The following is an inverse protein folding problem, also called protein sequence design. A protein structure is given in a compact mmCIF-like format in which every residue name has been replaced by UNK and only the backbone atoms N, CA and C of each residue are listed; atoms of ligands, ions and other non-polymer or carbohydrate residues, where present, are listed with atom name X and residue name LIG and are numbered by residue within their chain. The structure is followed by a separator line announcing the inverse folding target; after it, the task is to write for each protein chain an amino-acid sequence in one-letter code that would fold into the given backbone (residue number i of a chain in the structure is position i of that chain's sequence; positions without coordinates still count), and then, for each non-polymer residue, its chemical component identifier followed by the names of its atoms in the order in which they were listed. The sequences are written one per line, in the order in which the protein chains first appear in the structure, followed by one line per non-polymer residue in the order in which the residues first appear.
data_IF_740382967897
#
_entry.id   IF_740382967897
#
_cell.length_a   1.000
_cell.length_b   1.000
_cell.length_c   1.000
_cell.angle_alpha   90.00
_cell.angle_beta   90.00
_cell.angle_gamma   90.00
#
_symmetry.space_group_name_H-M   'P 1'
#
loop_
_entity.id
_entity.type
_entity.pdbx_description
1 polymer ?
#
# COMPACT_ATOMS: atom_id res chain seq x y z
N UNK A 1 28.22 1.68 -41.06
CA UNK A 1 27.76 2.07 -42.30
C UNK A 1 26.80 1.20 -42.06
N UNK A 2 25.40 1.82 -42.77
CA UNK A 2 25.31 3.04 -43.12
C UNK A 2 24.05 3.75 -42.49
N UNK A 3 24.37 5.40 -42.63
CA UNK A 3 23.25 6.05 -42.56
C UNK A 3 22.38 6.05 -43.42
N UNK A 4 21.18 6.54 -43.03
CA UNK A 4 19.99 7.67 -43.41
C UNK A 4 18.88 8.55 -42.86
N UNK A 5 19.49 9.80 -42.09
CA UNK A 5 18.55 10.75 -41.75
C UNK A 5 17.28 10.85 -42.88
N UNK A 6 16.03 11.22 -42.13
CA UNK A 6 14.93 11.64 -42.79
C UNK A 6 14.37 12.92 -42.23
N UNK A 7 14.94 14.36 -41.74
CA UNK A 7 14.71 15.16 -41.30
C UNK A 7 14.27 15.98 -42.22
N UNK A 8 13.06 16.30 -42.73
CA UNK A 8 12.36 17.16 -43.57
C UNK A 8 11.00 16.60 -43.27
N UNK A 9 10.17 17.57 -42.47
CA UNK A 9 9.08 18.43 -43.17
C UNK A 9 8.67 19.28 -41.45
N UNK A 10 9.02 20.81 -41.66
CA UNK A 10 8.63 21.85 -40.63
C UNK A 10 7.88 22.23 -41.75
N UNK A 11 6.29 22.07 -41.22
CA UNK A 11 5.21 22.53 -41.83
C UNK A 11 5.24 23.99 -40.84
N UNK A 12 5.40 25.08 -40.65
CA UNK A 12 5.00 26.38 -40.02
C UNK A 12 3.81 26.95 -39.89
N UNK A 13 3.01 26.19 -39.26
CA UNK A 13 1.67 26.87 -39.15
C UNK A 13 1.87 27.87 -38.00
N UNK A 14 1.67 28.77 -38.83
CA UNK A 14 1.45 30.31 -38.00
C UNK A 14 0.31 30.24 -37.28
N UNK A 15 -0.58 30.97 -35.93
CA UNK A 15 -1.35 30.83 -35.08
C UNK A 15 -2.04 31.39 -36.14
N UNK A 16 -3.91 31.23 -36.62
CA UNK A 16 -4.62 31.29 -37.40
C UNK A 16 -5.86 32.34 -35.63
N UNK A 17 -5.46 33.92 -36.20
CA UNK A 17 -6.71 34.22 -34.65
C UNK A 17 -7.83 33.34 -34.97
N UNK A 18 -8.36 33.06 -34.20
CA UNK A 18 -10.04 32.42 -33.76
C UNK A 18 -10.80 33.34 -33.49
N UNK A 19 -11.98 34.07 -35.03
CA UNK A 19 -12.60 35.07 -34.62
C UNK A 19 -13.89 33.69 -34.50
N UNK A 20 -14.50 34.00 -33.40
CA UNK A 20 -16.13 33.26 -32.97
C UNK A 20 -17.21 33.44 -33.76
N UNK A 21 -17.19 31.92 -34.60
CA UNK A 21 -18.30 32.21 -35.12
C UNK A 21 -19.71 32.21 -34.61
N UNK A 22 -20.52 33.04 -34.58
CA UNK A 22 -22.24 32.75 -33.80
C UNK A 22 -22.98 32.15 -34.67
N UNK A 23 -22.74 30.35 -33.90
CA UNK A 23 -23.78 29.81 -34.33
C UNK A 23 -24.57 29.88 -33.17
N UNK A 24 -26.36 30.05 -33.36
CA UNK A 24 -27.26 30.35 -32.88
C UNK A 24 -27.58 28.94 -32.33
N UNK A 25 -26.83 27.91 -31.47
CA UNK A 25 -27.62 27.16 -30.30
C UNK A 25 -28.64 27.58 -29.55
N UNK A 26 -29.60 26.79 -29.53
CA UNK A 26 -30.92 26.84 -28.54
C UNK A 26 -30.70 26.20 -27.32
N UNK A 27 -29.90 26.83 -26.35
CA UNK A 27 -29.89 26.39 -25.20
C UNK A 27 -31.12 27.07 -24.51
N UNK A 28 -31.67 26.28 -24.01
CA UNK A 28 -33.38 26.01 -22.62
C UNK A 28 -32.37 26.30 -21.73
N UNK A 29 -32.01 27.71 -21.25
CA UNK A 29 -31.65 28.66 -19.99
C UNK A 29 -32.98 28.13 -19.01
N UNK A 30 -32.90 27.48 -17.87
CA UNK A 30 -33.11 28.03 -16.81
C UNK A 30 -32.01 29.35 -16.02
N UNK A 31 -32.74 30.32 -16.21
CA UNK A 31 -32.09 31.30 -16.10
C UNK A 31 -32.19 31.15 -14.24
N UNK A 32 -31.27 31.19 -13.63
CA UNK A 32 -31.15 31.48 -12.33
C UNK A 32 -30.20 32.91 -12.28
N UNK A 33 -30.77 34.49 -12.87
CA UNK A 33 -30.77 35.67 -12.83
C UNK A 33 -30.25 36.13 -11.07
N UNK A 34 -29.36 36.27 -11.04
CA UNK A 34 -28.94 36.80 -9.32
C UNK A 34 -28.71 38.31 -9.67
N UNK A 35 -29.75 39.45 -10.28
CA UNK A 35 -29.30 40.42 -9.98
C UNK A 35 -29.20 41.12 -8.70
N UNK A 36 -29.19 40.68 -7.84
CA UNK A 36 -28.97 41.67 -6.08
C UNK A 36 -27.51 41.22 -6.33
N UNK A 37 -26.44 41.67 -6.81
CA UNK A 37 -25.40 42.61 -6.20
C UNK A 37 -25.15 44.07 -5.61
N UNK A 38 -25.93 43.64 -5.04
CA UNK A 38 -25.98 45.38 -3.45
C UNK A 38 -24.99 45.24 -2.75
N UNK A 39 -24.10 46.08 -2.87
CA UNK A 39 -22.77 46.74 -1.81
C UNK A 39 -23.58 46.59 -0.38
N UNK A 40 -23.43 45.53 0.54
CA UNK A 40 -24.56 45.71 1.95
C UNK A 40 -22.68 44.60 2.63
N UNK A 41 -22.89 45.49 4.14
CA UNK A 41 -22.03 45.19 4.70
C UNK A 41 -21.76 43.78 5.33
N UNK A 42 -20.76 43.45 5.66
CA UNK A 42 -20.39 41.90 6.30
C UNK A 42 -21.40 40.88 6.74
N UNK A 43 -22.38 40.34 5.35
CA UNK A 43 -22.67 39.62 5.56
C UNK A 43 -22.50 38.03 6.43
N UNK A 44 -23.05 37.87 7.62
CA UNK A 44 -22.62 36.63 8.50
C UNK A 44 -22.36 35.11 7.40
N UNK A 45 -21.17 34.89 7.63
CA UNK A 45 -20.87 33.68 7.11
C UNK A 45 -21.98 32.29 6.89
N UNK A 46 -22.77 32.27 7.81
CA UNK A 46 -23.87 31.44 7.84
C UNK A 46 -24.96 31.76 7.18
N UNK A 47 -25.07 32.97 6.30
CA UNK A 47 -25.82 33.23 5.21
C UNK A 47 -25.54 32.48 3.56
N UNK A 48 -24.34 31.72 3.38
CA UNK A 48 -23.82 31.45 2.59
C UNK A 48 -23.92 30.03 2.16
N UNK A 49 -24.41 29.33 3.56
CA UNK A 49 -24.44 28.17 3.93
C UNK A 49 -25.68 27.89 3.13
N UNK A 50 -25.68 26.24 2.54
CA UNK A 50 -26.72 25.76 1.90
C UNK A 50 -28.18 25.59 3.02
N UNK A 51 -29.35 26.55 2.53
CA UNK A 51 -30.94 26.45 3.17
C UNK A 51 -31.40 25.50 3.59
N UNK A 52 -31.33 24.39 2.64
CA UNK A 52 -32.12 22.93 3.18
C UNK A 52 -31.05 22.17 2.84
N UNK A 53 -30.17 21.68 4.28
CA UNK A 53 -29.37 20.84 4.44
C UNK A 53 -29.82 19.32 4.87
N UNK A 54 -30.00 18.67 5.07
CA UNK A 54 -30.48 16.92 5.17
C UNK A 54 -29.41 16.67 6.31
N UNK A 55 -28.35 17.19 6.50
CA UNK A 55 -27.71 16.63 7.97
C UNK A 55 -28.17 17.06 9.07
N UNK A 56 -29.36 17.73 9.37
CA UNK A 56 -29.51 18.50 10.34
C UNK A 56 -31.22 17.48 10.02
N UNK A 57 -31.73 17.19 9.65
CA UNK A 57 -33.10 16.38 9.35
C UNK A 57 -33.00 15.12 10.21
N UNK A 58 -33.96 15.41 11.08
CA UNK A 58 -34.51 13.97 11.85
C UNK A 58 -35.37 12.83 11.50
N UNK A 59 -35.69 12.23 11.03
CA UNK A 59 -36.61 10.67 10.86
C UNK A 59 -37.45 10.67 11.86
N UNK A 60 -39.12 10.92 11.66
CA UNK A 60 -40.12 10.02 12.90
C UNK A 60 -39.77 8.86 12.64
N UNK A 61 -40.31 8.81 14.51
CA UNK A 61 -40.44 7.14 14.45
C UNK A 61 -41.37 6.41 13.17
N UNK A 62 -42.42 6.82 13.10
CA UNK A 62 -43.60 6.01 12.50
C UNK A 62 -42.95 5.82 11.31
N UNK A 63 -42.27 7.14 10.41
CA UNK A 63 -42.09 6.70 9.57
C UNK A 63 -41.16 4.95 9.26
N UNK A 64 -40.42 5.55 10.38
CA UNK A 64 -39.34 3.81 10.43
C UNK A 64 -40.04 2.93 10.70
N UNK A 65 -41.00 2.99 11.49
CA UNK A 65 -41.76 1.39 11.48
C UNK A 65 -42.60 1.14 10.95
N UNK A 66 -43.03 2.34 9.67
CA UNK A 66 -43.86 1.83 8.22
C UNK A 66 -42.72 1.69 6.97
N UNK A 67 -41.56 1.40 7.27
CA UNK A 67 -40.60 1.55 6.26
C UNK A 67 -40.34 0.19 6.11
N UNK A 68 -40.83 -0.86 5.32
CA UNK A 68 -40.61 -1.93 4.81
C UNK A 68 -39.80 -2.61 3.47
N UNK A 69 -38.90 -2.32 3.12
CA UNK A 69 -38.41 -2.45 1.66
C UNK A 69 -38.96 -3.93 1.12
N UNK A 70 -38.72 -5.05 2.09
CA UNK A 70 -39.20 -6.37 1.34
C UNK A 70 -40.91 -6.79 0.97
N UNK A 71 -41.29 -6.04 1.66
CA UNK A 71 -43.15 -5.94 1.58
C UNK A 71 -43.56 -5.26 0.43
N UNK A 72 -42.86 -4.32 0.26
CA UNK A 72 -42.66 -3.10 -1.01
C UNK A 72 -42.38 -3.77 -2.17
N UNK A 73 -40.84 -4.38 -2.00
CA UNK A 73 -40.72 -5.15 -3.23
C UNK A 73 -41.66 -6.34 -3.45
N UNK A 74 -42.33 -7.22 -2.65
CA UNK A 74 -43.09 -8.22 -2.92
C UNK A 74 -44.43 -8.30 -3.67
N UNK A 75 -45.13 -7.00 -3.03
CA UNK A 75 -46.24 -6.35 -3.56
C UNK A 75 -46.48 -6.06 -4.95
N UNK A 76 -45.23 -5.32 -5.26
CA UNK A 76 -44.93 -5.22 -6.58
C UNK A 76 -45.66 -6.25 -7.89
N UNK A 77 -46.56 -5.79 -8.46
CA UNK A 77 -46.69 -7.13 -10.03
C UNK A 77 -46.19 -7.04 -10.69
N UNK A 78 -45.22 -5.68 -11.14
CA UNK A 78 -44.00 -5.30 -11.61
C UNK A 78 -42.81 -4.63 -11.72
N UNK A 79 -41.68 -5.14 -11.98
CA UNK A 79 -40.76 -4.39 -12.42
C UNK A 79 -40.20 -2.66 -12.58
N UNK A 80 -40.12 -1.60 -11.75
CA UNK A 80 -39.82 -0.96 -11.70
C UNK A 80 -39.04 -0.04 -12.91
N UNK A 81 -39.26 0.83 -13.81
CA UNK A 81 -38.20 0.69 -14.90
C UNK A 81 -36.83 1.65 -14.83
N UNK A 82 -36.10 0.82 -15.51
CA UNK A 82 -34.60 1.25 -14.97
C UNK A 82 -34.24 2.81 -15.24
N UNK A 83 -33.65 3.19 -14.11
CA UNK A 83 -32.74 4.56 -14.18
C UNK A 83 -32.52 5.21 -15.69
N UNK A 84 -32.55 6.23 -16.11
CA UNK A 84 -32.02 7.09 -17.27
C UNK A 84 -30.31 7.28 -17.07
N UNK A 85 -30.00 6.97 -15.91
CA UNK A 85 -28.16 7.28 -15.83
C UNK A 85 -28.26 5.43 -15.76
N UNK A 86 -26.89 5.11 -16.75
CA UNK A 86 -26.58 3.96 -16.86
C UNK A 86 -25.05 3.64 -17.02
N UNK A 87 -24.18 4.37 -15.96
CA UNK A 87 -22.83 4.71 -16.39
C UNK A 87 -22.33 3.38 -15.55
N UNK A 88 -21.25 3.05 -16.15
CA UNK A 88 -20.59 1.72 -15.71
C UNK A 88 -19.09 1.98 -15.77
N UNK A 89 -18.39 1.58 -15.23
CA UNK A 89 -16.53 1.87 -15.11
C UNK A 89 -16.57 1.16 -16.50
N UNK A 90 -15.34 1.69 -17.11
CA UNK A 90 -14.63 1.22 -18.13
C UNK A 90 -13.61 -0.17 -17.88
N UNK A 91 -13.64 -0.55 -18.38
CA UNK A 91 -12.32 -1.80 -18.04
C UNK A 91 -10.98 -1.65 -18.65
N UNK A 92 -10.29 -0.35 -18.98
CA UNK A 92 -9.22 0.08 -18.94
C UNK A 92 -9.22 1.57 -19.02
N UNK A 93 -8.54 2.13 -18.25
CA UNK A 93 -8.17 3.56 -18.43
C UNK A 93 -7.55 4.03 -19.58
N UNK A 94 -8.01 5.12 -20.67
CA UNK A 94 -7.62 5.24 -21.92
C UNK A 94 -6.77 7.00 -21.55
N UNK A 95 -6.39 7.08 -19.80
CA UNK A 95 -5.86 8.54 -20.43
C UNK A 95 -7.13 9.54 -19.61
N UNK A 96 -6.22 10.66 -18.83
CA UNK A 96 -6.88 11.79 -18.18
C UNK A 96 -8.15 12.61 -19.08
N UNK A 97 -7.94 12.79 -20.21
CA UNK A 97 -8.81 13.30 -21.23
C UNK A 97 -10.05 12.51 -21.75
N UNK A 98 -9.89 10.95 -21.92
CA UNK A 98 -11.13 10.45 -22.26
C UNK A 98 -11.72 10.39 -21.40
N UNK A 99 -13.20 10.93 -22.32
CA UNK A 99 -14.37 10.88 -21.70
C UNK A 99 -15.05 9.78 -20.82
N UNK A 100 -14.76 8.83 -21.08
CA UNK A 100 -15.63 7.88 -20.50
C UNK A 100 -14.16 7.38 -19.27
N UNK A 101 -14.29 8.24 -18.41
CA UNK A 101 -13.26 7.71 -17.02
C UNK A 101 -13.79 6.73 -15.94
N UNK A 102 -13.19 5.73 -15.42
CA UNK A 102 -12.97 5.08 -14.29
C UNK A 102 -13.03 5.89 -13.33
N UNK A 103 -14.27 5.48 -12.48
CA UNK A 103 -14.25 6.18 -10.91
C UNK A 103 -12.99 5.83 -9.89
N UNK A 104 -13.06 6.53 -9.21
CA UNK A 104 -11.64 5.92 -7.68
C UNK A 104 -12.13 4.85 -7.40
N UNK A 105 -11.00 3.84 -6.51
CA UNK A 105 -11.23 3.24 -5.79
C UNK A 105 -11.95 2.64 -4.63
N UNK A 106 -12.33 4.19 -4.27
CA UNK A 106 -13.17 3.86 -3.20
C UNK A 106 -14.75 3.79 -3.37
N UNK A 107 -14.94 4.28 -4.84
CA UNK A 107 -16.26 4.59 -5.05
C UNK A 107 -17.01 2.83 -4.92
N UNK A 108 -17.76 2.84 -4.73
CA UNK A 108 -19.07 1.09 -4.74
C UNK A 108 -18.94 0.64 -6.36
N UNK A 109 -19.27 1.27 -7.23
CA UNK A 109 -19.69 1.22 -8.73
C UNK A 109 -18.09 0.92 -9.58
N UNK A 110 -16.79 1.58 -8.61
CA UNK A 110 -15.64 0.88 -9.79
C UNK A 110 -15.23 -0.46 -9.65
N UNK A 111 -14.56 -1.12 -10.33
CA UNK A 111 -13.92 -2.19 -10.79
C UNK A 111 -13.47 -2.77 -9.50
N UNK A 112 -12.03 -1.85 -9.37
CA UNK A 112 -11.04 -1.89 -8.14
C UNK A 112 -11.54 -2.08 -6.44
N UNK A 113 -13.42 -1.43 -6.46
CA UNK A 113 -13.79 -1.70 -5.24
C UNK A 113 -13.01 -2.82 -4.02
N UNK A 114 -12.33 -2.45 -3.29
CA UNK A 114 -12.98 -3.23 -2.17
C UNK A 114 -13.73 -2.86 -0.68
N UNK A 115 -14.27 -3.48 -0.08
CA UNK A 115 -14.99 -2.90 0.89
C UNK A 115 -14.14 -2.59 1.94
N UNK A 116 -14.35 -1.65 2.88
CA UNK A 116 -13.49 -0.87 4.01
C UNK A 116 -13.00 -1.91 5.18
N UNK A 117 -12.58 -1.84 5.99
CA UNK A 117 -12.51 -2.18 7.36
C UNK A 117 -13.65 -2.80 7.74
N UNK A 118 -13.80 -4.21 8.25
CA UNK A 118 -14.52 -4.89 9.01
C UNK A 118 -14.34 -5.10 9.97
N UNK A 119 -13.34 -5.13 11.14
CA UNK A 119 -12.95 -4.68 12.81
C UNK A 119 -12.03 -3.99 12.68
N UNK A 120 -12.03 -3.48 13.79
CA UNK A 120 -10.80 -2.80 14.39
C UNK A 120 -9.69 -3.49 15.09
N UNK A 121 -8.61 -3.79 14.12
CA UNK A 121 -7.59 -4.66 14.99
C UNK A 121 -6.95 -4.52 16.20
N UNK A 122 -7.18 -5.40 17.33
CA UNK A 122 -6.50 -5.31 18.43
C UNK A 122 -5.23 -4.80 18.28
N UNK A 123 -4.19 -4.89 17.40
CA UNK A 123 -2.76 -4.92 16.94
C UNK A 123 -2.56 -3.42 17.36
N UNK A 124 -3.63 -2.54 16.45
CA UNK A 124 -3.28 -1.18 15.76
C UNK A 124 -3.51 -0.51 17.07
N UNK A 125 -5.40 -0.97 18.02
CA UNK A 125 -5.41 -0.35 19.20
C UNK A 125 -4.66 -0.54 20.18
N UNK A 126 -3.41 -1.21 20.25
CA UNK A 126 -2.77 -1.37 21.46
C UNK A 126 -0.98 -0.67 20.90
N UNK A 127 -0.82 -0.92 19.51
CA UNK A 127 -0.01 0.46 19.29
C UNK A 127 -0.36 2.09 19.28
N UNK A 128 -1.34 2.20 19.32
CA UNK A 128 -2.01 4.06 19.45
C UNK A 128 -2.50 4.14 20.82
N UNK A 129 -3.03 3.13 21.27
CA UNK A 129 -2.96 3.04 23.19
C UNK A 129 -1.44 3.58 24.26
N UNK A 130 -1.05 2.70 23.48
CA UNK A 130 0.69 2.63 24.51
C UNK A 130 1.65 2.22 24.07
N UNK A 131 2.06 1.54 22.75
CA UNK A 131 3.35 1.74 22.46
C UNK A 131 3.57 2.84 21.35
N UNK A 132 2.77 3.49 20.68
CA UNK A 132 3.45 4.88 20.21
C UNK A 132 3.45 6.35 21.40
N UNK A 133 2.99 6.14 22.37
CA UNK A 133 3.21 7.01 23.42
C UNK A 133 4.80 6.75 24.15
N UNK A 134 4.72 5.19 24.24
CA UNK A 134 6.00 5.13 25.03
C UNK A 134 6.94 5.18 24.47
N UNK A 135 7.19 4.73 22.51
CA UNK A 135 7.99 5.44 21.85
C UNK A 135 8.41 6.18 21.45
N UNK A 136 8.01 7.23 21.50
CA UNK A 136 7.78 8.95 21.34
C UNK A 136 8.64 9.12 22.15
N UNK A 137 8.41 9.19 23.74
CA UNK A 137 9.00 9.48 25.05
C UNK A 137 10.39 8.98 25.36
N UNK A 138 10.96 7.46 25.31
CA UNK A 138 11.65 6.72 24.71
C UNK A 138 12.38 7.48 23.87
N UNK A 139 12.13 7.59 22.60
CA UNK A 139 13.02 8.10 21.90
C UNK A 139 13.41 9.93 22.08
N UNK A 140 12.31 10.39 22.48
CA UNK A 140 12.50 11.82 22.63
C UNK A 140 13.90 12.43 22.85
N UNK A 141 14.13 13.12 22.10
CA UNK A 141 15.74 14.09 22.24
C UNK A 141 14.71 15.64 22.17
N UNK A 142 15.33 16.29 23.01
CA UNK A 142 15.03 17.88 23.35
C UNK A 142 15.58 19.19 22.35
N UNK A 143 14.78 19.47 21.56
CA UNK A 143 15.31 20.73 20.91
C UNK A 143 14.75 21.98 21.42
N UNK A 144 16.15 23.04 21.88
CA UNK A 144 15.44 23.95 22.57
C UNK A 144 14.71 24.79 21.88
N UNK A 145 13.94 26.17 21.97
CA UNK A 145 13.26 26.88 21.49
C UNK A 145 14.46 27.71 20.63
N UNK A 146 14.26 28.18 19.33
CA UNK A 146 14.74 28.65 18.36
C UNK A 146 16.26 27.49 17.52
N UNK A 147 15.93 26.61 18.15
CA UNK A 147 16.99 25.73 17.51
C UNK A 147 16.47 25.88 16.26
N UNK A 148 17.49 25.95 15.43
CA UNK A 148 17.57 25.80 13.39
C UNK A 148 18.72 24.21 13.06
N UNK A 149 17.87 23.47 12.35
CA UNK A 149 18.73 22.21 12.32
C UNK A 149 19.48 22.63 11.07
N UNK A 150 21.21 21.99 10.94
CA UNK A 150 21.82 22.41 10.18
C UNK A 150 21.16 21.92 8.47
N UNK A 151 21.68 23.44 7.53
CA UNK A 151 21.20 22.56 6.52
C UNK A 151 21.71 21.21 5.65
N UNK A 152 21.41 20.23 5.37
CA UNK A 152 21.60 18.93 4.59
C UNK A 152 22.34 19.34 3.66
N UNK A 153 23.76 18.78 3.71
CA UNK A 153 25.01 19.06 2.18
C UNK A 153 24.06 17.65 0.95
N UNK A 154 24.79 18.23 -0.39
CA UNK A 154 24.11 17.33 -0.79
C UNK A 154 24.79 16.11 -0.67
N UNK A 155 24.15 15.08 -0.92
CA UNK A 155 24.69 13.62 -1.14
C UNK A 155 25.83 12.93 -1.90
N UNK A 156 24.95 13.05 -3.41
CA UNK A 156 26.34 12.71 -4.18
C UNK A 156 26.76 14.22 -4.59
N UNK A 157 28.25 14.19 -4.38
CA UNK A 157 28.55 15.46 -4.31
C UNK A 157 29.30 16.27 -5.59
N UNK A 158 29.25 17.56 -5.43
CA UNK A 158 29.74 18.00 -6.39
C UNK A 158 31.47 17.71 -6.53
N UNK A 159 31.59 18.34 -7.79
CA UNK A 159 33.43 18.90 -8.09
C UNK A 159 33.77 19.80 -7.56
N UNK A 160 34.99 20.36 -6.67
CA UNK A 160 35.05 21.76 -6.44
C UNK A 160 35.62 22.47 -8.07
N UNK A 161 35.66 24.07 -8.18
CA UNK A 161 36.18 24.47 -8.91
C UNK A 161 37.37 24.56 -9.24
N UNK A 162 38.47 23.57 -8.86
CA UNK A 162 39.59 23.69 -8.58
C UNK A 162 40.23 23.70 -10.19
N UNK A 163 39.70 23.15 -11.13
CA UNK A 163 39.90 22.44 -12.33
C UNK A 163 39.06 22.68 -13.56
N UNK A 164 39.02 23.38 -14.56
CA UNK A 164 38.22 23.96 -15.84
C UNK A 164 37.42 22.55 -16.13
N UNK A 165 38.43 21.37 -15.86
CA UNK A 165 37.47 19.78 -16.16
C UNK A 165 36.32 19.71 -15.09
N UNK A 166 36.26 20.32 -14.18
CA UNK A 166 35.33 19.36 -12.92
C UNK A 166 34.27 20.14 -13.26
N UNK A 167 33.55 21.29 -14.15
CA UNK A 167 32.49 22.34 -14.70
C UNK A 167 31.34 21.64 -14.63
N UNK A 168 31.07 20.69 -15.86
CA UNK A 168 30.60 19.68 -16.95
C UNK A 168 30.49 18.18 -16.01
N UNK A 169 31.58 17.76 -14.93
CA UNK A 169 31.92 16.87 -14.63
C UNK A 169 30.33 15.90 -14.47
N UNK A 170 29.76 14.68 -14.32
CA UNK A 170 28.62 14.42 -13.36
C UNK A 170 29.35 14.13 -11.95
N UNK A 171 28.25 14.25 -11.00
CA UNK A 171 27.98 14.07 -9.52
C UNK A 171 28.52 12.98 -8.76
N UNK A 172 29.87 13.11 -8.33
CA UNK A 172 30.47 11.95 -7.82
C UNK A 172 29.48 11.10 -7.21
N UNK A 173 29.90 9.84 -7.08
CA UNK A 173 28.98 8.83 -6.46
C UNK A 173 28.83 8.57 -5.09
N UNK A 174 27.78 8.05 -4.44
CA UNK A 174 28.24 7.64 -3.13
C UNK A 174 29.17 7.52 -2.28
N UNK A 175 29.54 8.06 -1.45
CA UNK A 175 30.78 7.95 -0.53
C UNK A 175 30.66 6.21 0.46
N UNK A 176 31.62 5.91 0.55
CA UNK A 176 30.89 4.58 1.44
C UNK A 176 30.48 3.35 1.02
N UNK A 177 29.80 3.38 0.10
CA UNK A 177 28.79 2.06 -0.90
C UNK A 177 28.29 2.75 -2.12
N UNK A 178 27.56 2.04 -2.97
CA UNK A 178 27.20 2.33 -4.10
C UNK A 178 25.49 2.57 -4.27
N UNK A 179 24.95 2.61 -3.18
CA UNK A 179 23.49 2.95 -3.46
C UNK A 179 23.58 4.03 -2.03
N UNK A 180 22.61 5.42 -2.22
CA UNK A 180 21.73 6.29 -1.38
C UNK A 180 21.22 5.50 -0.12
N UNK A 181 21.63 4.99 0.99
CA UNK A 181 20.96 4.41 2.43
C UNK A 181 20.12 5.88 2.67
N UNK A 182 18.75 5.10 3.41
CA UNK A 182 17.69 6.11 4.21
C UNK A 182 18.97 6.59 5.26
N UNK A 183 18.67 7.84 5.69
CA UNK A 183 19.24 8.41 6.82
C UNK A 183 17.99 8.53 8.12
N UNK A 184 18.61 8.38 9.02
CA UNK A 184 17.78 8.35 10.30
C UNK A 184 17.00 9.71 10.99
N UNK A 185 15.77 9.61 10.80
CA UNK A 185 15.40 11.04 11.07
C UNK A 185 14.91 10.83 12.80
N UNK A 186 15.49 11.77 13.82
CA UNK A 186 15.05 11.70 15.29
C UNK A 186 13.37 11.56 15.29
N UNK A 187 13.18 10.68 16.32
CA UNK A 187 11.53 10.15 16.29
C UNK A 187 10.99 11.19 17.10
N UNK A 188 9.69 11.75 15.91
CA UNK A 188 8.86 13.37 16.81
C UNK A 188 7.15 12.85 16.83
N UNK A 189 6.64 13.55 17.15
CA UNK A 189 4.75 12.91 16.90
C UNK A 189 4.15 12.55 15.88
N UNK A 190 5.22 13.12 14.69
CA UNK A 190 4.97 13.20 13.11
C UNK A 190 5.66 11.76 12.83
N UNK A 191 6.52 11.04 13.14
CA UNK A 191 6.97 10.20 12.32
C UNK A 191 7.58 9.01 13.77
N UNK A 192 5.98 8.39 14.12
CA UNK A 192 6.50 7.43 15.14
C UNK A 192 6.54 5.95 13.82
N UNK A 193 7.62 5.39 14.48
CA UNK A 193 7.36 4.06 13.51
C UNK A 193 5.91 3.37 13.66
N UNK A 194 5.48 2.49 12.87
CA UNK A 194 4.36 1.75 12.55
C UNK A 194 4.71 0.60 11.25
N UNK A 195 3.99 -0.55 11.81
CA UNK A 195 3.80 -1.46 10.19
C UNK A 195 3.30 -0.69 9.11
N UNK A 196 4.13 -1.02 7.87
CA UNK A 196 3.55 -0.36 6.76
C UNK A 196 2.99 -1.67 5.55
N UNK A 197 3.46 -2.99 5.64
CA UNK A 197 3.24 -4.02 5.02
C UNK A 197 3.61 -5.15 5.35
N UNK A 198 3.46 -6.61 5.20
CA UNK A 198 4.16 -7.73 5.50
C UNK A 198 4.13 -8.37 4.11
N UNK A 199 5.22 -8.64 3.98
CA UNK A 199 5.81 -9.67 2.62
C UNK A 199 5.73 -11.40 3.25
N UNK A 200 5.24 -12.25 2.93
CA UNK A 200 4.85 -13.64 3.00
C UNK A 200 5.36 -13.93 1.52
N UNK A 201 6.54 -14.38 1.55
CA UNK A 201 7.65 -15.32 0.21
C UNK A 201 8.34 -16.74 0.73
N UNK A 202 7.59 -17.38 -0.09
CA UNK A 202 7.97 -19.12 0.14
C UNK A 202 8.85 -19.35 -1.04
N UNK A 203 10.27 -19.79 -1.50
CA UNK A 203 10.82 -20.40 -2.30
C UNK A 203 10.91 -21.94 -2.52
N UNK A 204 10.06 -22.76 -3.07
CA UNK A 204 10.11 -24.01 -3.67
C UNK A 204 10.80 -24.72 -4.26
N UNK A 205 12.33 -25.23 -4.04
CA UNK A 205 13.29 -25.56 -4.73
C UNK A 205 12.26 -27.22 -5.36
N UNK A 206 12.14 -27.68 -5.30
CA UNK A 206 11.10 -28.85 -5.88
C UNK A 206 10.40 -28.64 -6.84
N UNK A 207 9.59 -27.36 -6.87
CA UNK A 207 9.12 -27.06 -7.82
C UNK A 207 9.98 -26.90 -9.21
N UNK A 208 11.02 -26.62 -9.14
CA UNK A 208 11.56 -26.59 -10.55
C UNK A 208 12.29 -27.75 -10.52
N UNK A 209 12.54 -28.74 -10.12
CA UNK A 209 13.02 -29.94 -10.17
C UNK A 209 12.28 -31.92 -10.43
N UNK A 210 11.09 -31.21 -9.74
CA UNK A 210 10.12 -32.23 -9.70
C UNK A 210 8.90 -31.72 -10.74
N UNK A 211 7.83 -31.28 -9.56
CA UNK A 211 6.35 -31.35 -10.08
C UNK A 211 5.78 -29.90 -9.76
N UNK A 212 4.86 -29.37 -10.42
CA UNK A 212 4.60 -27.79 -10.13
C UNK A 212 3.43 -27.91 -8.65
N UNK A 213 2.63 -29.33 -8.50
CA UNK A 213 1.87 -29.63 -7.32
C UNK A 213 2.27 -28.79 -6.13
N UNK A 214 4.20 -28.81 -5.86
CA UNK A 214 4.69 -28.56 -4.94
C UNK A 214 4.40 -26.65 -4.76
N UNK A 215 4.40 -26.12 -5.59
CA UNK A 215 4.14 -24.57 -5.97
C UNK A 215 2.37 -24.92 -5.41
N UNK A 216 1.35 -25.29 -6.06
CA UNK A 216 0.11 -25.07 -5.40
C UNK A 216 -0.09 -25.41 -4.30
N UNK A 217 0.60 -26.54 -3.65
CA UNK A 217 0.78 -26.28 -2.20
C UNK A 217 1.02 -25.25 -1.64
N UNK A 218 2.03 -25.11 -1.87
CA UNK A 218 2.69 -23.53 -1.22
C UNK A 218 1.78 -22.04 -1.78
N UNK A 219 1.31 -21.88 -2.61
CA UNK A 219 0.35 -21.50 -2.66
C UNK A 219 -0.82 -21.36 -2.23
N UNK A 220 -1.58 -22.64 -1.93
CA UNK A 220 -2.98 -22.99 -1.11
C UNK A 220 -2.39 -22.41 0.17
N UNK A 221 -1.62 -22.90 1.02
CA UNK A 221 -0.68 -22.69 2.30
C UNK A 221 -0.94 -21.22 2.32
N UNK A 222 0.12 -20.71 1.66
CA UNK A 222 0.10 -19.04 1.81
C UNK A 222 -0.86 -18.35 2.08
N UNK A 223 -1.78 -18.60 0.68
CA UNK A 223 -3.41 -17.70 0.63
C UNK A 223 -4.15 -18.35 1.74
N UNK A 224 -4.70 -19.47 2.45
CA UNK A 224 -5.05 -19.78 3.67
C UNK A 224 -4.59 -19.14 5.14
N UNK A 225 -3.29 -19.02 5.23
CA UNK A 225 -2.37 -18.00 6.05
C UNK A 225 -2.86 -16.63 5.92
N UNK A 226 -3.00 -16.18 4.86
CA UNK A 226 -2.67 -14.62 4.63
C UNK A 226 -3.93 -13.89 4.40
N UNK A 227 -4.89 -14.82 3.81
CA UNK A 227 -6.41 -14.57 3.13
C UNK A 227 -6.27 -13.32 2.18
N UNK A 228 -4.93 -13.25 1.73
CA UNK A 228 -4.62 -12.41 0.15
C UNK A 228 -4.46 -13.95 -0.85
N UNK A 229 -4.65 -13.38 -2.58
CA UNK A 229 -4.48 -14.17 -3.54
C UNK A 229 -3.00 -14.01 -3.29
N UNK A 230 -2.34 -15.30 -3.91
CA UNK A 230 -1.00 -15.16 -3.69
C UNK A 230 -0.66 -14.89 -5.31
N UNK A 231 0.33 -14.17 -5.54
CA UNK A 231 1.22 -13.99 -6.95
C UNK A 231 2.58 -15.28 -7.21
N UNK A 232 2.68 -15.85 -8.22
CA UNK A 232 3.85 -16.81 -8.55
C UNK A 232 4.66 -16.01 -8.93
N UNK A 233 5.80 -16.36 -9.17
CA UNK A 233 7.29 -15.39 -9.59
C UNK A 233 7.94 -17.11 -10.33
N UNK A 234 8.74 -16.21 -11.22
CA UNK A 234 9.55 -16.97 -11.90
C UNK A 234 10.70 -16.73 -11.59
N UNK A 235 12.03 -18.02 -12.07
CA UNK A 235 13.13 -18.00 -11.96
C UNK A 235 13.76 -16.72 -12.87
N UNK A 236 14.57 -15.95 -11.95
CA UNK A 236 15.77 -14.47 -12.72
C UNK A 236 16.53 -15.17 -13.08
N UNK A 237 17.45 -16.04 -12.85
CA UNK A 237 18.81 -16.08 -13.08
C UNK A 237 18.69 -17.57 -13.47
N UNK A 238 20.12 -18.40 -13.99
CA UNK A 238 20.11 -19.54 -14.93
C UNK A 238 21.29 -20.25 -13.88
N UNK A 239 21.46 -21.55 -13.29
CA UNK A 239 21.85 -21.70 -12.28
C UNK A 239 21.82 -23.43 -12.65
N UNK A 240 22.72 -24.11 -13.47
CA UNK A 240 22.93 -25.23 -13.84
C UNK A 240 23.12 -26.10 -12.69
N UNK A 241 23.37 -26.28 -12.12
CA UNK A 241 23.70 -27.06 -10.35
C UNK A 241 22.52 -27.23 -10.15
N UNK A 242 21.38 -26.30 -10.34
CA UNK A 242 20.24 -25.96 -9.19
C UNK A 242 19.47 -26.61 -10.00
N UNK A 243 19.46 -27.03 -11.56
CA UNK A 243 18.56 -27.22 -12.72
C UNK A 243 17.55 -26.17 -13.08
N UNK A 244 17.90 -24.72 -12.65
CA UNK A 244 16.87 -23.86 -12.74
C UNK A 244 17.41 -22.92 -14.32
N UNK A 245 16.37 -22.66 -15.41
CA UNK A 245 16.43 -22.03 -16.22
C UNK A 245 15.72 -20.54 -15.98
N UNK A 246 15.92 -19.44 -16.19
CA UNK A 246 15.56 -18.08 -16.29
C UNK A 246 14.12 -18.25 -17.24
N UNK A 247 13.11 -17.89 -16.43
CA UNK A 247 12.02 -17.42 -16.96
C UNK A 247 10.96 -19.00 -17.62
N UNK A 248 11.82 -20.00 -17.31
CA UNK A 248 10.82 -21.02 -17.60
C UNK A 248 10.11 -22.08 -16.38
N UNK A 249 10.70 -22.05 -15.34
CA UNK A 249 10.42 -22.27 -14.34
C UNK A 249 9.79 -21.49 -13.07
N UNK A 250 8.90 -21.86 -12.61
CA UNK A 250 8.13 -21.03 -11.77
C UNK A 250 8.49 -21.88 -10.47
N UNK A 251 8.94 -21.00 -9.56
CA UNK A 251 9.72 -21.56 -8.17
C UNK A 251 9.22 -20.68 -7.01
N UNK A 252 8.91 -19.51 -6.88
CA UNK A 252 8.18 -18.71 -5.73
C UNK A 252 6.90 -18.48 -5.75
N UNK A 253 6.17 -18.27 -4.60
CA UNK A 253 4.62 -17.85 -4.27
C UNK A 253 4.84 -16.26 -3.40
N UNK A 254 4.27 -15.77 -3.68
CA UNK A 254 4.49 -14.42 -2.69
C UNK A 254 3.13 -13.26 -2.54
N UNK A 255 2.76 -13.68 -1.44
CA UNK A 255 1.53 -12.66 -0.61
C UNK A 255 2.74 -10.89 -0.10
N UNK A 256 1.63 -10.62 -0.68
CA UNK A 256 1.87 -9.01 0.13
C UNK A 256 0.73 -8.75 0.95
N UNK A 257 0.56 -8.12 2.06
CA UNK A 257 -0.23 -7.60 2.92
C UNK A 257 -0.34 -6.61 3.44
N UNK A 258 -1.38 -6.02 3.51
CA UNK A 258 -1.92 -4.55 4.12
C UNK A 258 -3.29 -4.67 5.13
N UNK A 259 -3.12 -3.26 5.72
CA UNK A 259 -4.28 -2.58 6.48
C UNK A 259 -4.61 -4.29 7.24
N UNK A 260 -6.15 -4.24 7.50
CA UNK A 260 -6.80 -5.16 8.23
C UNK A 260 -5.86 -6.33 8.27
N UNK A 261 -5.65 -7.31 6.80
CA UNK A 261 -5.09 -8.72 6.74
C UNK A 261 -3.45 -8.88 7.42
N UNK A 262 -3.03 -7.86 7.49
CA UNK A 262 -1.98 -7.23 7.68
C UNK A 262 -1.38 -7.75 9.12
N UNK A 263 -2.75 -6.93 10.37
CA UNK A 263 -2.40 -6.79 11.36
C UNK A 263 -2.96 -8.07 12.15
N UNK A 264 -4.17 -8.77 11.56
CA UNK A 264 -4.44 -10.01 11.99
C UNK A 264 -3.52 -10.92 11.73
N UNK A 265 -2.70 -11.00 10.57
CA UNK A 265 -1.81 -12.16 10.67
C UNK A 265 -0.48 -11.76 11.23
N UNK A 266 -0.03 -10.83 11.64
CA UNK A 266 0.96 -10.33 12.64
C UNK A 266 0.38 -10.46 14.12
N UNK A 267 -0.74 -10.42 14.77
CA UNK A 267 -1.29 -10.85 15.83
C UNK A 267 -1.20 -12.57 15.81
N UNK A 268 -1.60 -12.89 15.20
CA UNK A 268 -1.77 -14.04 14.57
C UNK A 268 -0.17 -14.85 14.93
N UNK A 269 0.49 -14.29 14.53
CA UNK A 269 2.15 -15.07 14.37
C UNK A 269 3.02 -14.71 16.01
N UNK A 270 2.36 -13.61 16.39
CA UNK A 270 3.05 -13.47 17.53
C UNK A 270 2.56 -14.14 18.81
N UNK A 271 0.91 -14.14 18.49
CA UNK A 271 0.30 -14.67 19.60
C UNK A 271 0.19 -16.12 19.85
N UNK A 272 -0.09 -16.68 18.76
CA UNK A 272 -0.25 -18.01 18.36
C UNK A 272 1.01 -18.54 17.91
N UNK A 273 1.94 -18.95 16.90
CA UNK A 273 2.90 -19.56 15.80
C UNK A 273 3.80 -19.47 17.04
N UNK A 274 4.49 -18.19 16.47
CA UNK A 274 5.98 -18.07 17.92
C UNK A 274 6.27 -18.35 19.15
N UNK A 275 5.23 -18.36 19.71
CA UNK A 275 5.44 -19.09 21.28
C UNK A 275 5.21 -20.88 21.43
N UNK A 276 4.51 -21.20 19.95
CA UNK A 276 4.50 -23.06 19.92
C UNK A 276 5.81 -23.60 19.24
N UNK A 277 6.69 -22.39 18.63
CA UNK A 277 7.66 -22.92 17.96
C UNK A 277 8.98 -23.69 18.91
N UNK A 278 9.12 -25.03 18.94
CA UNK A 278 10.36 -25.55 19.80
C UNK A 278 11.44 -25.15 19.64
N UNK A 279 12.18 -24.98 20.85
CA UNK A 279 13.76 -24.14 20.64
C UNK A 279 14.14 -22.98 20.22
N UNK A 280 12.72 -22.17 19.86
CA UNK A 280 13.33 -20.62 19.29
C UNK A 280 13.12 -19.43 20.04
N UNK A 281 14.88 -19.00 19.98
CA UNK A 281 15.23 -18.08 20.81
C UNK A 281 14.93 -16.62 20.15
N UNK A 282 14.30 -16.70 19.12
CA UNK A 282 13.71 -15.43 19.01
C UNK A 282 13.93 -15.08 17.26
N UNK A 283 13.76 -13.61 16.65
CA UNK A 283 14.20 -13.34 15.90
C UNK A 283 16.14 -12.74 15.87
N UNK A 284 16.59 -13.13 15.29
CA UNK A 284 18.27 -13.03 15.13
C UNK A 284 18.13 -11.21 15.36
N UNK A 285 19.13 -10.85 16.02
CA UNK A 285 19.26 -9.03 16.48
C UNK A 285 20.21 -8.65 15.03
N UNK A 286 21.28 -9.25 14.22
CA UNK A 286 21.55 -9.12 12.87
C UNK A 286 20.68 -8.93 12.13
N UNK A 287 19.55 -9.17 11.80
CA UNK A 287 18.14 -8.77 11.21
C UNK A 287 18.18 -7.68 10.75
N UNK A 288 17.37 -7.19 9.70
CA UNK A 288 17.85 -5.99 9.25
C UNK A 288 18.17 -5.48 7.87
N UNK A 289 17.48 -4.22 7.39
CA UNK A 289 18.11 -4.30 5.49
C UNK A 289 19.15 -2.92 5.73
N UNK A 290 19.20 -2.07 6.44
CA UNK A 290 19.19 -0.85 6.98
C UNK A 290 18.29 0.37 6.22
N UNK A 291 17.33 -0.24 6.52
CA UNK A 291 15.84 0.20 5.76
C UNK A 291 14.59 0.41 6.80
N UNK A 292 14.68 -0.04 7.81
CA UNK A 292 13.75 -0.61 8.86
C UNK A 292 12.55 -1.57 8.05
N UNK A 293 13.36 -2.61 7.33
CA UNK A 293 12.79 -3.89 7.36
C UNK A 293 13.33 -4.88 7.88
N UNK A 294 12.92 -6.28 8.62
CA UNK A 294 12.84 -6.97 9.18
C UNK A 294 12.52 -7.93 8.91
N UNK A 295 13.69 -9.19 8.58
CA UNK A 295 13.26 -10.48 7.74
C UNK A 295 13.42 -11.75 8.67
N UNK A 296 12.71 -12.50 8.73
CA UNK A 296 13.26 -13.92 9.02
C UNK A 296 12.53 -14.96 8.25
N UNK A 297 12.68 -16.42 8.46
CA UNK A 297 12.23 -17.25 7.93
C UNK A 297 11.52 -18.48 9.00
N UNK A 298 10.10 -19.08 8.78
CA UNK A 298 9.72 -20.02 9.16
C UNK A 298 9.98 -21.42 8.50
N UNK A 299 10.56 -22.43 9.53
CA UNK A 299 10.70 -23.93 9.06
C UNK A 299 9.39 -24.47 8.88
N UNK A 300 9.22 -25.21 7.79
CA UNK A 300 7.66 -26.14 7.57
C UNK A 300 6.80 -26.46 8.37
N UNK A 301 7.61 -27.01 9.43
CA UNK A 301 6.72 -27.39 10.79
C UNK A 301 6.44 -26.32 11.13
N UNK A 302 6.71 -25.04 11.66
CA UNK A 302 6.74 -23.89 12.02
C UNK A 302 5.52 -23.24 11.43
N UNK A 303 5.19 -23.29 10.06
CA UNK A 303 4.12 -23.09 9.21
C UNK A 303 3.17 -23.69 9.07
N UNK A 304 3.28 -25.29 9.39
CA UNK A 304 1.94 -26.00 9.99
C UNK A 304 1.23 -25.97 11.44
N UNK A 305 1.78 -24.81 12.25
CA UNK A 305 1.23 -24.76 13.34
C UNK A 305 0.43 -23.10 13.56
N UNK A 306 0.33 -22.50 12.22
CA UNK A 306 -1.18 -21.80 11.47
C UNK A 306 -2.17 -22.05 11.96
N UNK A 307 -3.36 -21.83 12.64
CA UNK A 307 -4.39 -22.26 12.79
C UNK A 307 -5.11 -22.62 11.71
N UNK A 308 -4.77 -22.13 10.72
CA UNK A 308 -5.51 -22.25 9.14
C UNK A 308 -5.34 -22.81 8.39
N UNK A 309 -4.23 -23.89 8.67
CA UNK A 309 -3.18 -24.80 8.27
C UNK A 309 -3.80 -26.01 9.35
N UNK A 310 -3.61 -25.97 10.33
CA UNK A 310 -3.13 -27.18 11.33
C UNK A 310 -5.00 -27.86 11.50
N UNK A 311 -5.92 -27.13 11.14
CA UNK A 311 -7.49 -27.83 11.31
C UNK A 311 -7.75 -28.54 9.62
N UNK A 312 -7.03 -28.47 8.63
CA UNK A 312 -7.04 -29.08 7.27
C UNK A 312 -5.03 -29.55 6.75
N UNK A 313 -4.82 -29.69 7.91
CA UNK A 313 -3.52 -30.38 7.91
C UNK A 313 -3.58 -31.50 6.99
N UNK A 314 -4.45 -32.36 7.14
CA UNK A 314 -4.75 -34.13 6.84
C UNK A 314 -5.07 -33.48 5.53
N UNK A 315 -5.31 -32.53 4.43
CA UNK A 315 -5.96 -32.44 3.47
C UNK A 315 -4.94 -31.81 2.54
N UNK A 316 -3.70 -31.55 3.47
CA UNK A 316 -2.01 -31.08 2.31
C UNK A 316 -1.25 -32.68 2.46
N UNK A 317 -0.79 -33.01 1.28
CA UNK A 317 0.38 -34.18 0.88
C UNK A 317 1.04 -33.97 1.95
N UNK A 318 1.39 -35.28 2.48
CA UNK A 318 2.62 -35.21 3.46
C UNK A 318 4.22 -34.60 2.90
N UNK A 319 4.90 -33.66 4.12
CA UNK A 319 6.46 -32.93 3.14
C UNK A 319 5.96 -31.97 2.28
N UNK A 320 5.00 -31.73 2.17
CA UNK A 320 4.63 -30.25 1.30
C UNK A 320 4.21 -29.36 1.48
N UNK A 321 3.82 -29.09 1.84
CA UNK A 321 4.44 -27.24 3.15
C UNK A 321 5.34 -26.95 3.00
N UNK A 322 5.98 -25.80 2.32
CA UNK A 322 7.20 -25.46 2.25
C UNK A 322 7.74 -24.39 3.49
N UNK A 323 8.65 -24.26 3.61
CA UNK A 323 8.70 -23.16 4.41
C UNK A 323 8.62 -21.26 4.02
N UNK A 324 8.23 -20.71 5.00
CA UNK A 324 8.21 -18.95 4.46
C UNK A 324 9.06 -18.22 4.68
N UNK A 325 9.64 -16.87 4.18
CA UNK A 325 10.50 -16.02 4.59
C UNK A 325 8.97 -14.92 5.13
N UNK A 326 9.02 -14.28 5.67
CA UNK A 326 8.02 -13.28 6.43
C UNK A 326 9.03 -12.12 6.56
N UNK A 327 9.19 -11.00 5.68
CA UNK A 327 9.38 -9.61 5.58
C UNK A 327 8.68 -8.62 6.56
N UNK A 328 9.23 -8.06 7.55
CA UNK A 328 7.82 -7.07 8.23
C UNK A 328 8.44 -5.83 7.61
N UNK A 329 7.73 -4.89 7.15
CA UNK A 329 8.19 -3.57 6.82
C UNK A 329 7.34 -2.75 7.59
N UNK A 330 7.99 -1.90 7.82
CA UNK A 330 7.88 -0.52 8.74
C UNK A 330 8.11 0.71 8.44
N UNK A 331 7.64 1.81 8.89
CA UNK A 331 7.78 3.01 8.47
C UNK A 331 9.13 3.78 9.24
N UNK A 332 9.62 2.97 9.78
CA UNK A 332 11.04 3.20 10.22
C UNK A 332 12.26 3.39 9.07
N UNK A 333 12.95 4.23 9.48
CA UNK A 333 14.09 4.14 8.54
C UNK A 333 15.39 3.51 8.52
N UNK A 334 15.45 3.39 9.84
CA UNK A 334 16.91 2.07 10.27
C UNK A 334 16.32 0.97 11.14
N UNK A 335 16.74 0.11 11.25
CA UNK A 335 17.02 -0.89 11.66
C UNK A 335 16.57 -0.79 13.33
N UNK A 336 17.30 -0.29 14.01
CA UNK A 336 17.22 0.54 15.67
C UNK A 336 15.56 0.47 16.04
N UNK A 337 15.54 1.54 15.28
CA UNK A 337 14.20 1.80 15.18
C UNK A 337 12.84 0.55 14.77
N UNK A 338 13.40 0.16 13.96
CA UNK A 338 12.16 -1.44 13.14
C UNK A 338 12.31 -2.18 14.70
N UNK A 339 13.48 -2.67 15.22
CA UNK A 339 13.65 -3.53 16.41
C UNK A 339 12.90 -3.05 17.13
N UNK A 340 12.82 -2.23 17.62
CA UNK A 340 12.42 -0.96 19.01
C UNK A 340 10.73 -1.13 18.78
N UNK A 341 10.37 -0.67 17.55
CA UNK A 341 8.71 -0.97 17.06
C UNK A 341 8.72 -2.78 17.69
N UNK A 342 9.26 -3.93 16.91
CA UNK A 342 8.97 -4.87 16.72
C UNK A 342 9.11 -5.77 18.29
N UNK A 343 9.66 -5.15 19.05
CA UNK A 343 10.18 -5.70 20.33
C UNK A 343 8.96 -4.99 21.38
N UNK A 344 8.44 -4.00 21.13
CA UNK A 344 7.28 -3.57 21.65
C UNK A 344 6.27 -3.86 21.73
N UNK A 345 5.76 -4.43 20.27
CA UNK A 345 4.84 -5.60 19.69
C UNK A 345 4.94 -6.78 20.38
N UNK A 346 6.02 -7.11 21.14
CA UNK A 346 5.45 -8.58 21.29
C UNK A 346 7.17 -9.47 20.57
N UNK A 347 7.59 -9.43 19.52
CA UNK A 347 8.71 -9.97 19.22
C UNK A 347 9.90 -10.14 19.81
N UNK A 348 10.20 -11.24 20.62
CA UNK A 348 11.57 -11.16 21.00
C UNK A 348 12.91 -11.28 20.01
N UNK A 349 14.04 -10.84 20.23
CA UNK A 349 15.12 -10.60 19.72
C UNK A 349 16.06 -11.47 20.10
N UNK A 350 17.16 -12.20 19.46
CA UNK A 350 18.19 -12.96 20.06
C UNK A 350 19.44 -12.62 19.47
N UNK A 351 20.80 -12.50 20.60
CA UNK A 351 22.14 -12.18 19.78
C UNK A 351 22.33 -10.85 19.96
N UNK A 352 23.67 -10.19 19.14
CA UNK A 352 23.88 -9.12 19.12
C UNK A 352 23.41 -8.44 18.30
N UNK A 353 22.75 -6.80 19.19
CA UNK A 353 22.38 -6.01 18.19
C UNK A 353 23.06 -5.30 17.18
N UNK A 354 23.11 -5.23 16.40
CA UNK A 354 23.80 -4.35 14.93
C UNK A 354 22.60 -2.61 14.46
N UNK A 355 23.54 -1.53 15.37
CA UNK A 355 22.90 -0.16 14.79
C UNK A 355 22.69 0.16 13.89
#
# INVERSE_FOLDING_TARGET
MAASESSRLLARSLPRVFAPSSGLQSFCLRRNASTQAASKPTSDPVIDLESASSLSASVPEDIIKSFDPISKSRARKTQLPRSRYQFRSPKYDRGPLHPHRPPPPSDPSSRLFVPGPFSLPRVTQTWESTIAPDILTLCYVHTPPGFTPPTKAPRLREWDDSSPYHKNRPLRGPRGGDVLRLLRKPITFNNIPKLDRITIHSYVKQAATENSSWLHVAGMAVQAISNVRVQTYKSKASVATWGIAPGRDTVAVKAELRGEDMLHFFGKLIDVVLPRIKDWDGVKGTSGDSSGNITFGLEPESVALFPEIEVNYDMYPPKMIPGTHITIHTTAKTDKDARLLLSAMGVPFYGKMVD
#
